data_IF_428762686329
#
_entry.id   IF_428762686329
#
_cell.length_a   1.000
_cell.length_b   1.000
_cell.length_c   1.000
_cell.angle_alpha   90.00
_cell.angle_beta   90.00
_cell.angle_gamma   90.00
#
_symmetry.space_group_name_H-M   'P 1'
#
loop_
_entity.id
_entity.type
_entity.pdbx_description
1 polymer ?
#
# COMPACT_ATOMS: atom_id res chain seq x y z
N UNK A 1 -3.01 -2.30 -14.24
CA UNK A 1 -4.32 -2.61 -14.81
C UNK A 1 -5.53 -1.73 -14.34
N UNK A 2 -6.62 -1.07 -16.06
CA UNK A 2 -7.40 -0.37 -16.08
C UNK A 2 -8.28 -0.64 -14.57
N UNK A 3 -7.98 -2.14 -14.01
CA UNK A 3 -9.05 -2.52 -12.79
C UNK A 3 -8.60 -1.55 -11.22
N UNK A 4 -7.15 -1.17 -11.83
CA UNK A 4 -7.07 -0.63 -9.97
C UNK A 4 -7.07 0.98 -10.55
N UNK A 5 -7.51 1.43 -11.40
CA UNK A 5 -7.74 3.01 -11.39
C UNK A 5 -9.33 3.49 -11.24
N UNK A 6 -10.08 2.30 -11.11
CA UNK A 6 -11.27 2.88 -10.36
C UNK A 6 -11.64 2.24 -8.95
N UNK A 7 -11.94 2.42 -8.56
CA UNK A 7 -12.38 2.30 -6.86
C UNK A 7 -13.42 0.80 -7.13
N UNK A 8 -13.90 0.72 -7.47
CA UNK A 8 -14.70 0.19 -8.19
C UNK A 8 -14.20 -1.60 -8.91
N UNK A 9 -13.11 -1.49 -9.77
CA UNK A 9 -12.02 -2.09 -10.36
C UNK A 9 -11.44 -2.77 -9.21
N UNK A 10 -10.84 -1.52 -8.22
CA UNK A 10 -9.74 -2.45 -6.90
C UNK A 10 -10.44 -3.09 -5.96
N UNK A 11 -11.95 -3.20 -5.58
CA UNK A 11 -12.78 -4.05 -5.01
C UNK A 11 -12.79 -5.20 -5.65
N UNK A 12 -13.10 -5.47 -6.96
CA UNK A 12 -12.99 -6.28 -7.59
C UNK A 12 -11.99 -6.96 -7.82
N UNK A 13 -10.74 -6.73 -8.01
CA UNK A 13 -9.13 -7.45 -7.95
C UNK A 13 -8.80 -7.62 -6.82
N UNK A 14 -8.98 -7.18 -5.68
CA UNK A 14 -8.99 -7.03 -4.14
C UNK A 14 -10.01 -8.61 -3.75
N UNK A 15 -11.32 -8.74 -4.52
CA UNK A 15 -11.95 -10.09 -3.97
C UNK A 15 -11.44 -11.01 -4.94
N UNK A 16 -10.72 -11.29 -6.19
CA UNK A 16 -9.99 -12.06 -6.33
C UNK A 16 -8.96 -12.65 -5.70
N UNK A 17 -7.91 -11.64 -5.27
CA UNK A 17 -6.33 -11.43 -4.88
C UNK A 17 -6.69 -12.42 -2.95
N UNK A 18 -8.33 -12.09 -2.46
CA UNK A 18 -8.32 -12.55 -1.27
C UNK A 18 -8.78 -14.05 -1.52
N UNK A 19 -9.06 -14.61 -2.68
CA UNK A 19 -9.23 -15.91 -3.04
C UNK A 19 -8.17 -16.72 -2.55
N UNK A 20 -6.83 -16.16 -3.46
CA UNK A 20 -5.37 -16.88 -3.28
C UNK A 20 -4.32 -16.05 -2.14
N UNK A 21 -4.77 -15.64 -1.05
CA UNK A 21 -4.46 -15.34 -0.42
C UNK A 21 -3.10 -14.38 -0.58
N UNK A 22 -3.42 -13.47 -1.76
CA UNK A 22 -2.57 -12.17 -2.18
C UNK A 22 -2.73 -10.68 -2.20
N UNK A 23 -4.08 -10.45 -1.41
CA UNK A 23 -4.11 -9.69 -1.38
C UNK A 23 -4.03 -8.17 -0.46
N UNK A 24 -2.62 -8.52 0.35
CA UNK A 24 -2.01 -7.77 1.42
C UNK A 24 -1.42 -6.13 0.54
N UNK A 25 -1.11 -6.57 -0.60
CA UNK A 25 -0.42 -5.63 -2.03
C UNK A 25 -1.51 -4.26 -1.85
N UNK A 26 -2.94 -4.99 -2.23
CA UNK A 26 -3.61 -4.33 -2.62
C UNK A 26 -4.67 -3.82 -1.52
N UNK A 27 -4.37 -4.23 -0.42
CA UNK A 27 -4.55 -3.61 0.98
C UNK A 27 -4.41 -2.69 1.41
N UNK A 28 -3.11 -2.47 1.57
CA UNK A 28 -2.28 -1.75 1.45
C UNK A 28 -2.35 -0.28 0.82
N UNK A 29 -2.56 -0.76 -0.76
CA UNK A 29 -3.17 0.61 -1.59
C UNK A 29 -4.49 1.48 -1.22
N UNK A 30 -5.25 0.18 -0.89
CA UNK A 30 -6.81 0.85 -0.67
C UNK A 30 -6.28 1.52 1.15
N UNK A 31 -5.60 1.17 1.77
CA UNK A 31 -5.42 2.23 3.56
C UNK A 31 -4.80 3.78 2.98
N UNK A 32 -3.98 3.71 1.80
CA UNK A 32 -3.34 4.67 1.67
C UNK A 32 -4.28 5.76 0.88
N UNK A 33 -4.79 5.08 -0.03
CA UNK A 33 -6.19 6.18 -0.77
C UNK A 33 -7.64 6.45 0.58
N UNK A 34 -7.68 5.52 1.33
CA UNK A 34 -8.59 5.75 2.48
C UNK A 34 -8.01 6.96 3.46
N UNK A 35 -6.55 7.62 3.34
CA UNK A 35 -5.87 8.19 4.27
C UNK A 35 -5.58 9.78 3.74
N UNK A 36 -5.70 9.75 2.21
CA UNK A 36 -5.23 11.14 1.24
C UNK A 36 -5.59 11.72 1.73
N UNK A 37 -7.08 12.14 2.48
CA UNK A 37 -7.59 13.33 2.81
C UNK A 37 -7.14 13.98 4.24
N UNK A 38 -6.41 13.32 4.88
CA UNK A 38 -6.01 13.56 6.42
C UNK A 38 -4.94 14.81 6.43
N UNK A 39 -5.13 15.77 6.43
CA UNK A 39 -4.45 17.17 6.12
C UNK A 39 -3.49 17.31 7.67
N UNK A 40 -3.84 17.04 8.93
CA UNK A 40 -3.31 17.26 10.02
C UNK A 40 -1.84 16.39 10.46
N UNK A 41 -0.86 17.06 10.76
CA UNK A 41 0.58 15.99 11.08
C UNK A 41 0.17 14.71 11.79
N UNK A 42 -0.64 15.39 13.08
CA UNK A 42 -0.45 14.40 13.32
C UNK A 42 -1.31 12.76 12.99
N UNK A 43 -2.31 13.31 12.06
CA UNK A 43 -3.10 12.15 11.62
C UNK A 43 -1.95 11.29 10.71
N UNK A 44 -1.28 12.27 10.40
CA UNK A 44 -0.36 11.68 9.34
C UNK A 44 0.49 10.87 10.06
N UNK A 45 0.88 11.47 10.97
CA UNK A 45 1.76 9.87 12.09
C UNK A 45 1.44 8.94 12.15
N UNK A 46 0.27 9.22 12.78
CA UNK A 46 -1.08 8.10 13.11
C UNK A 46 -0.57 7.01 12.44
N UNK A 47 -1.32 7.61 11.08
CA UNK A 47 -1.35 6.80 9.65
C UNK A 47 -0.23 6.07 9.55
N UNK A 48 1.40 6.72 9.53
CA UNK A 48 2.42 6.05 9.24
C UNK A 48 2.28 4.81 9.89
N UNK A 49 2.20 5.08 11.55
CA UNK A 49 2.83 3.84 12.15
C UNK A 49 1.88 2.47 11.95
N UNK A 50 0.41 3.17 11.72
CA UNK A 50 -0.54 1.87 11.19
C UNK A 50 0.18 0.92 10.13
N UNK A 51 0.28 1.85 8.78
CA UNK A 51 0.85 1.28 7.81
C UNK A 51 1.84 0.54 8.03
N UNK A 52 2.99 1.07 8.67
CA UNK A 52 4.34 0.34 9.45
C UNK A 52 3.97 -1.10 9.56
N UNK A 53 3.01 -0.95 10.64
CA UNK A 53 2.62 -2.23 11.97
C UNK A 53 1.96 -2.54 11.28
N UNK A 54 1.20 -2.59 10.25
CA UNK A 54 0.30 -3.33 9.33
C UNK A 54 0.51 -4.11 8.30
N UNK A 55 1.63 -3.59 8.03
CA UNK A 55 2.12 -4.43 6.54
C UNK A 55 3.58 -4.23 6.05
N UNK A 56 4.26 -3.41 7.06
CA UNK A 56 5.69 -3.19 6.81
C UNK A 56 7.22 -4.11 7.29
N UNK A 57 6.51 -3.88 8.82
CA UNK A 57 7.26 -4.35 9.93
C UNK A 57 7.32 -5.89 9.47
N UNK A 58 8.85 -6.57 9.73
CA UNK A 58 8.82 -7.93 9.77
C UNK A 58 7.47 -8.50 10.89
N UNK A 59 7.13 -9.62 9.80
CA UNK A 59 6.31 -10.96 10.53
C UNK A 59 4.74 -9.71 10.80
N UNK A 60 4.84 -8.62 10.27
CA UNK A 60 3.19 -8.15 10.28
C UNK A 60 2.08 -9.48 9.80
N UNK A 61 1.21 -9.39 10.02
CA UNK A 61 -0.21 -10.29 9.29
C UNK A 61 -0.78 -10.15 8.13
N UNK A 62 -0.55 -8.69 7.80
CA UNK A 62 -0.70 -8.57 6.33
C UNK A 62 0.42 -7.89 5.98
N UNK A 63 1.61 -8.51 5.94
CA UNK A 63 3.55 -8.05 5.72
C UNK A 63 3.16 -8.32 4.08
N UNK A 64 3.49 -6.98 3.19
CA UNK A 64 3.25 -7.00 2.09
C UNK A 64 4.65 -7.94 1.55
N UNK A 65 4.26 -8.58 0.36
CA UNK A 65 5.04 -9.04 -0.31
C UNK A 65 5.51 -8.34 -1.97
N UNK A 66 7.03 -7.66 -1.65
CA UNK A 66 7.76 -6.75 -2.29
C UNK A 66 8.81 -7.15 -2.35
N UNK A 67 9.64 -7.18 -3.62
CA UNK A 67 11.12 -6.90 -3.86
C UNK A 67 11.83 -6.13 -2.23
N UNK A 68 13.27 -6.64 -2.92
CA UNK A 68 14.00 -5.55 -1.06
C UNK A 68 14.33 -4.29 -1.67
N UNK A 69 14.60 -3.57 -3.28
CA UNK A 69 14.43 -2.39 -3.51
C UNK A 69 13.32 -1.40 -3.09
N UNK A 70 12.45 -2.22 -3.25
CA UNK A 70 10.73 -1.30 -3.45
C UNK A 70 10.65 -1.41 -1.79
N UNK A 71 10.68 -2.41 -0.90
CA UNK A 71 10.43 -2.17 0.74
C UNK A 71 11.75 -1.30 1.07
N UNK A 72 12.99 -0.89 1.05
CA UNK A 72 13.34 0.17 1.34
C UNK A 72 13.14 1.65 0.85
N UNK A 73 12.74 1.51 -0.39
CA UNK A 73 11.12 3.05 -0.44
C UNK A 73 10.43 3.27 -0.01
N UNK A 74 9.66 1.79 -0.09
CA UNK A 74 8.35 2.51 1.20
C UNK A 74 9.03 2.44 2.66
N UNK A 75 9.49 1.99 3.06
CA UNK A 75 9.93 2.00 4.42
C UNK A 75 10.50 3.47 4.67
N UNK A 76 11.40 3.91 3.90
CA UNK A 76 11.94 5.42 3.65
C UNK A 76 10.61 6.29 4.05
N UNK A 77 9.58 6.31 2.93
CA UNK A 77 8.81 7.08 2.98
C UNK A 77 7.85 7.04 4.09
N UNK A 78 7.00 5.97 4.10
CA UNK A 78 6.45 5.99 5.74
C UNK A 78 7.24 6.72 6.83
N UNK A 79 8.34 5.75 7.14
CA UNK A 79 8.98 6.66 7.92
C UNK A 79 9.31 8.30 8.33
N UNK A 80 9.00 8.92 6.95
CA UNK A 80 9.61 10.34 6.73
C UNK A 80 8.13 10.92 6.73
N UNK A 81 7.00 11.42 7.78
CA UNK A 81 5.96 11.44 7.39
C UNK A 81 5.66 13.20 6.59
N UNK A 82 6.16 13.38 5.43
CA UNK A 82 5.68 14.11 4.72
C UNK A 82 4.28 14.21 4.43
N UNK A 83 4.24 15.73 3.10
CA UNK A 83 2.15 15.38 3.09
C UNK A 83 2.46 14.22 2.13
N UNK A 84 3.13 13.82 0.99
CA UNK A 84 3.38 12.65 0.20
C UNK A 84 3.95 11.58 1.07
N UNK A 85 4.17 11.19 1.82
CA UNK A 85 4.42 9.81 2.16
C UNK A 85 3.89 8.55 2.04
N UNK A 86 2.37 9.06 1.89
CA UNK A 86 1.82 7.72 1.71
C UNK A 86 1.32 7.35 0.17
N UNK A 87 1.41 8.67 -0.60
CA UNK A 87 1.31 8.72 -2.21
C UNK A 87 2.39 7.93 -2.60
N UNK A 88 3.54 8.39 -2.32
CA UNK A 88 4.99 7.66 -3.03
C UNK A 88 4.97 6.32 -2.71
N UNK A 89 5.20 6.06 -1.43
CA UNK A 89 4.49 4.56 -1.31
C UNK A 89 3.14 3.57 -1.70
N UNK A 90 1.91 4.19 -1.97
CA UNK A 90 1.42 3.71 -2.38
C UNK A 90 1.81 3.78 -3.87
N UNK A 91 2.36 4.32 -4.80
CA UNK A 91 2.95 4.50 -6.62
C UNK A 91 3.59 3.61 -6.16
N UNK A 92 4.70 3.05 -5.40
CA UNK A 92 5.32 1.85 -6.09
C UNK A 92 4.92 0.78 -5.61
N UNK A 93 3.54 0.46 -4.33
CA UNK A 93 3.02 -0.96 -4.77
C UNK A 93 2.58 -1.38 -6.05
N UNK A 94 1.81 0.08 -6.39
CA UNK A 94 0.43 0.03 -7.54
C UNK A 94 1.86 -0.39 -8.71
N UNK A 95 3.02 -0.33 -8.96
CA UNK A 95 3.82 -0.28 -9.88
C UNK A 95 4.41 -1.64 -9.65
N UNK A 96 4.74 -2.25 -8.40
CA UNK A 96 4.88 -3.66 -8.19
C UNK A 96 3.42 -4.71 -8.85
N UNK A 97 2.52 -4.45 -8.32
CA UNK A 97 1.49 -5.38 -8.32
C UNK A 97 1.17 -5.16 -9.93
N UNK A 98 1.04 -3.72 -10.71
CA UNK A 98 1.35 -4.20 -12.49
C UNK A 98 2.38 -4.56 -13.12
N UNK A 99 3.36 -4.92 -12.45
CA UNK A 99 4.52 -5.96 -13.04
C UNK A 99 4.17 -7.42 -12.73
N UNK A 100 3.92 -7.25 -11.24
CA UNK A 100 3.51 -8.85 -10.92
C UNK A 100 2.09 -9.54 -11.91
N UNK A 101 1.33 -9.03 -11.88
CA UNK A 101 -0.23 -9.13 -12.44
C UNK A 101 0.65 -9.42 -13.98
N UNK A 102 1.00 -9.25 -14.43
CA UNK A 102 1.54 -9.73 -15.79
C UNK A 102 1.72 -11.02 -16.03
N UNK A 103 1.54 -11.80 -16.87
CA UNK A 103 2.19 -13.44 -17.13
C UNK A 103 3.43 -13.22 -18.61
#
# INVERSE_FOLDING_TARGET
LILVTSKDGAMIYKTYLKTEHSDENIEFWLACEADKKKTSQRKRISMARKLFTSYIQPQAHNEINIDSPARKAVIRNIQEPARSCSDEAQRIIYRHMERDSYP
#
